data_IF_017268396021
#
_entry.id   IF_017268396021
#
_cell.length_a   1.000
_cell.length_b   1.000
_cell.length_c   1.000
_cell.angle_alpha   90.00
_cell.angle_beta   90.00
_cell.angle_gamma   90.00
#
_symmetry.space_group_name_H-M   'P 1'
#
loop_
_entity.id
_entity.type
_entity.pdbx_description
1 polymer ?
#
# COMPACT_ATOMS: atom_id res chain seq x y z
N UNK A 1 -11.05 11.17 12.73
CA UNK A 1 -11.22 12.67 11.70
C UNK A 1 -12.31 13.50 11.01
N UNK A 2 -12.63 12.53 10.73
CA UNK A 2 -13.85 12.60 9.95
C UNK A 2 -15.49 12.68 10.78
N UNK A 3 -15.56 12.04 11.52
CA UNK A 3 -16.72 12.21 13.03
C UNK A 3 -16.65 13.37 13.67
N UNK A 4 -15.09 13.53 13.74
CA UNK A 4 -14.68 14.73 15.08
C UNK A 4 -15.08 16.32 13.98
N UNK A 5 -14.79 16.17 12.66
CA UNK A 5 -14.82 17.39 11.96
C UNK A 5 -16.19 17.50 11.47
N UNK A 6 -17.27 16.27 11.21
CA UNK A 6 -18.92 16.38 11.45
C UNK A 6 -18.91 17.32 12.33
N UNK A 7 -18.93 16.31 13.35
CA UNK A 7 -19.65 16.82 14.75
C UNK A 7 -19.49 18.38 15.38
N UNK A 8 -18.17 19.02 14.30
CA UNK A 8 -17.92 20.18 14.83
C UNK A 8 -18.69 21.00 13.96
N UNK A 9 -18.48 20.54 12.72
CA UNK A 9 -19.61 21.20 11.66
C UNK A 9 -21.12 21.67 12.44
N UNK A 10 -21.71 19.70 12.16
CA UNK A 10 -22.80 19.93 12.83
C UNK A 10 -22.92 21.05 14.49
N UNK A 11 -22.10 20.72 14.92
CA UNK A 11 -22.40 21.81 16.63
C UNK A 11 -21.87 23.10 16.38
N UNK A 12 -21.69 23.71 15.32
CA UNK A 12 -21.94 25.12 14.92
C UNK A 12 -22.77 25.69 14.06
N UNK A 13 -23.32 24.86 13.03
CA UNK A 13 -24.45 25.01 12.58
C UNK A 13 -25.74 24.72 13.59
N UNK A 14 -25.82 24.41 14.54
CA UNK A 14 -27.03 23.87 15.30
C UNK A 14 -26.51 24.87 16.68
N UNK A 15 -25.51 25.79 16.73
CA UNK A 15 -25.34 26.49 17.55
C UNK A 15 -25.47 26.42 18.97
N UNK A 16 -25.30 24.79 18.86
CA UNK A 16 -25.06 24.20 20.64
C UNK A 16 -23.98 24.84 21.54
N UNK A 17 -24.22 24.77 22.81
CA UNK A 17 -22.48 25.79 23.66
C UNK A 17 -21.04 25.16 23.60
N UNK A 18 -20.77 25.96 23.93
CA UNK A 18 -19.15 25.33 24.13
C UNK A 18 -18.72 24.57 24.54
N UNK A 19 -19.57 24.14 25.95
CA UNK A 19 -19.79 22.78 26.94
C UNK A 19 -20.09 21.82 25.59
N UNK A 20 -21.22 21.78 25.04
CA UNK A 20 -21.70 20.75 24.50
C UNK A 20 -21.00 20.29 23.48
N UNK A 21 -19.91 21.35 22.74
CA UNK A 21 -18.84 20.80 21.40
C UNK A 21 -17.99 19.87 22.30
N UNK A 22 -17.33 19.99 23.44
CA UNK A 22 -16.23 19.88 24.31
C UNK A 22 -16.87 18.44 24.74
N UNK A 23 -17.83 18.22 25.26
CA UNK A 23 -18.34 16.85 25.51
C UNK A 23 -18.26 15.53 24.60
N UNK A 24 -18.82 16.14 23.33
CA UNK A 24 -18.86 15.47 21.72
C UNK A 24 -17.57 15.27 21.80
N UNK A 25 -17.05 15.98 21.69
CA UNK A 25 -14.88 15.65 21.41
C UNK A 25 -14.76 15.12 22.05
N UNK A 26 -14.72 14.66 23.37
CA UNK A 26 -13.82 14.00 24.77
C UNK A 26 -14.06 12.92 24.33
N UNK A 27 -15.67 12.56 23.69
CA UNK A 27 -16.61 11.01 23.85
C UNK A 27 -16.17 10.60 22.54
N UNK A 28 -15.87 12.01 21.54
CA UNK A 28 -15.23 10.89 20.23
C UNK A 28 -13.88 10.66 20.39
N UNK A 29 -12.81 11.33 20.91
CA UNK A 29 -11.38 11.32 21.53
C UNK A 29 -11.04 10.34 22.14
N UNK A 30 -11.61 10.26 23.51
CA UNK A 30 -11.76 9.29 24.51
C UNK A 30 -11.22 7.90 24.37
N UNK A 31 -11.92 7.38 23.17
CA UNK A 31 -10.80 5.70 22.53
C UNK A 31 -10.43 5.36 22.12
N UNK A 32 -9.20 7.12 21.35
CA UNK A 32 -7.99 6.85 21.10
C UNK A 32 -7.46 7.55 22.03
N UNK A 33 -7.24 7.66 22.95
CA UNK A 33 -6.20 8.07 23.99
C UNK A 33 -5.36 6.64 24.21
N UNK A 34 -5.57 5.91 24.62
CA UNK A 34 -4.63 4.86 25.00
C UNK A 34 -4.17 4.55 24.41
N UNK A 35 -4.20 4.18 22.89
CA UNK A 35 -3.93 4.07 21.46
C UNK A 35 -2.46 5.46 21.08
N UNK A 36 -3.17 6.57 20.88
CA UNK A 36 -2.08 7.67 21.01
C UNK A 36 -1.20 7.74 21.96
N UNK A 37 -1.49 6.94 23.55
CA UNK A 37 -0.61 7.15 24.28
C UNK A 37 0.54 6.23 24.64
N UNK A 38 -0.05 4.52 24.02
CA UNK A 38 1.45 3.41 23.80
C UNK A 38 2.10 3.87 22.66
N UNK A 39 1.46 4.38 21.41
CA UNK A 39 2.68 4.50 20.17
C UNK A 39 3.59 6.36 20.91
N UNK A 40 2.78 7.07 21.41
CA UNK A 40 3.40 7.55 22.06
C UNK A 40 4.97 7.39 22.70
N UNK A 41 4.53 6.41 23.55
CA UNK A 41 5.09 5.85 24.87
C UNK A 41 6.64 4.86 24.33
N UNK A 42 5.91 3.96 23.00
CA UNK A 42 7.10 3.10 22.21
C UNK A 42 7.86 4.17 21.16
N UNK A 43 7.20 4.74 20.39
CA UNK A 43 8.27 5.94 19.44
C UNK A 43 9.09 6.81 20.02
N UNK A 44 9.39 6.92 21.12
CA UNK A 44 10.10 7.79 22.31
C UNK A 44 11.17 6.33 22.59
N UNK A 45 10.89 5.51 23.30
CA UNK A 45 11.62 4.77 23.89
C UNK A 45 12.75 3.53 23.20
N UNK A 46 12.20 3.71 21.76
CA UNK A 46 13.08 2.77 20.67
C UNK A 46 13.23 3.30 19.27
N UNK A 47 14.49 3.82 18.88
CA UNK A 47 14.87 4.37 17.88
C UNK A 47 14.37 3.91 16.41
N UNK A 48 14.03 2.50 16.34
CA UNK A 48 13.62 1.68 15.25
C UNK A 48 12.02 1.79 15.17
N UNK A 49 11.24 1.98 15.87
CA UNK A 49 10.43 2.75 15.56
C UNK A 49 10.10 3.47 15.11
N UNK A 50 10.84 5.14 15.47
CA UNK A 50 11.21 6.22 14.45
C UNK A 50 11.26 5.88 13.13
N UNK A 51 12.34 5.33 13.09
CA UNK A 51 12.85 4.64 11.60
C UNK A 51 12.12 4.32 10.60
N UNK A 52 11.03 3.29 11.12
CA UNK A 52 9.70 2.64 11.02
C UNK A 52 9.07 3.39 10.03
N UNK A 53 8.73 4.28 11.38
CA UNK A 53 7.44 5.26 11.03
C UNK A 53 7.60 6.45 9.98
N UNK A 54 8.67 7.24 10.61
CA UNK A 54 9.10 8.45 9.70
C UNK A 54 9.82 7.92 8.49
N UNK A 55 10.69 7.36 8.18
CA UNK A 55 12.13 7.25 6.97
C UNK A 55 11.22 6.41 6.33
N UNK A 56 11.02 5.02 6.28
CA UNK A 56 10.88 3.66 5.47
C UNK A 56 9.27 4.13 5.39
N UNK A 57 8.53 4.34 5.98
CA UNK A 57 7.06 4.44 5.56
C UNK A 57 6.38 5.37 4.79
N UNK A 58 6.85 5.58 3.70
CA UNK A 58 6.49 7.11 2.96
C UNK A 58 5.73 6.24 1.47
N UNK A 59 4.49 7.06 1.60
CA UNK A 59 3.64 6.58 0.16
C UNK A 59 3.02 8.67 0.08
N UNK A 60 3.33 8.63 -1.34
CA UNK A 60 3.48 9.99 -1.48
C UNK A 60 1.82 9.82 -2.38
N UNK A 61 1.08 11.02 -1.98
CA UNK A 61 0.03 11.14 -2.43
C UNK A 61 -0.30 11.17 -3.91
N UNK A 62 -1.18 10.85 -4.30
CA UNK A 62 -1.57 11.13 -5.91
C UNK A 62 -1.60 12.91 -6.27
N UNK A 63 -0.62 13.46 -7.53
CA UNK A 63 -1.02 14.64 -7.90
C UNK A 63 -2.71 15.26 -7.41
N UNK A 64 -3.33 16.03 -7.11
CA UNK A 64 -4.82 15.97 -6.86
C UNK A 64 -5.63 15.97 -8.34
N UNK A 65 -4.58 16.53 -9.46
CA UNK A 65 -5.69 16.11 -10.91
C UNK A 65 -5.49 14.30 -10.82
N UNK A 66 -4.41 13.82 -11.02
CA UNK A 66 -4.10 12.36 -10.66
C UNK A 66 -5.24 11.47 -9.80
N UNK A 67 -5.95 12.22 -8.43
CA UNK A 67 -7.28 11.97 -7.73
C UNK A 67 -8.25 11.63 -8.52
N UNK A 68 -8.54 12.62 -9.30
CA UNK A 68 -9.75 12.81 -10.05
C UNK A 68 -9.60 11.97 -11.08
N UNK A 69 -8.56 12.14 -12.02
CA UNK A 69 -8.30 11.26 -12.71
C UNK A 69 -8.58 10.00 -12.41
N UNK A 70 -8.03 9.29 -11.36
CA UNK A 70 -8.06 7.70 -10.89
C UNK A 70 -9.97 7.41 -10.42
N UNK A 71 -10.54 8.12 -10.18
CA UNK A 71 -11.87 8.02 -9.98
C UNK A 71 -12.93 8.15 -11.73
N UNK A 72 -11.88 9.09 -12.86
CA UNK A 72 -12.57 8.95 -13.83
C UNK A 72 -13.91 9.67 -13.96
N UNK A 73 -15.09 8.81 -14.70
CA UNK A 73 -16.55 9.12 -14.83
C UNK A 73 -17.34 9.27 -13.26
N UNK A 74 -17.08 8.85 -12.43
CA UNK A 74 -17.11 8.76 -10.98
C UNK A 74 -16.90 10.33 -10.26
N UNK A 75 -15.69 10.41 -10.50
CA UNK A 75 -15.45 11.90 -10.05
C UNK A 75 -16.20 12.78 -10.60
N UNK A 76 -16.65 12.83 -11.78
CA UNK A 76 -17.91 13.68 -12.34
C UNK A 76 -18.75 13.62 -11.99
N UNK A 77 -19.48 12.53 -11.42
CA UNK A 77 -20.66 12.34 -11.11
C UNK A 77 -20.97 12.39 -9.69
N UNK A 78 -19.47 12.52 -8.59
CA UNK A 78 -19.35 12.72 -7.74
C UNK A 78 -19.43 14.39 -7.43
N UNK A 79 -19.07 15.10 -7.86
CA UNK A 79 -19.14 16.50 -8.15
C UNK A 79 -20.19 17.44 -8.48
N UNK A 80 -21.07 16.70 -9.43
CA UNK A 80 -21.97 17.13 -9.90
C UNK A 80 -23.21 16.53 -7.98
N UNK A 81 -23.10 15.74 -7.48
CA UNK A 81 -23.56 14.39 -6.53
C UNK A 81 -23.70 15.86 -5.31
N UNK A 82 -22.73 16.47 -5.01
CA UNK A 82 -22.28 17.16 -4.34
C UNK A 82 -22.89 18.49 -4.15
N UNK A 83 -22.79 18.82 -5.15
CA UNK A 83 -23.61 20.51 -5.56
C UNK A 83 -25.16 20.10 -5.46
N UNK A 84 -26.00 19.16 -5.48
CA UNK A 84 -27.49 18.86 -5.82
C UNK A 84 -27.24 18.43 -4.14
N UNK A 85 -26.39 17.70 -3.65
CA UNK A 85 -27.12 17.07 -2.13
C UNK A 85 -26.82 18.32 -1.44
N UNK A 86 -25.75 19.14 -1.39
CA UNK A 86 -26.21 20.50 0.03
C UNK A 86 -27.52 21.59 -0.96
N UNK A 87 -27.52 21.45 -2.14
CA UNK A 87 -28.82 22.20 -2.07
C UNK A 87 -29.81 21.70 -1.51
N UNK A 88 -29.86 20.95 -1.93
CA UNK A 88 -31.51 19.83 -0.85
C UNK A 88 -31.00 19.79 0.52
N UNK A 89 -29.98 20.19 0.99
CA UNK A 89 -30.61 20.25 2.59
C UNK A 89 -30.29 18.96 2.96
N UNK A 90 -28.94 17.61 2.31
CA UNK A 90 -29.20 16.75 2.77
C UNK A 90 -28.21 16.67 3.92
N UNK A 91 -28.04 16.07 4.86
CA UNK A 91 -26.89 15.70 5.45
C UNK A 91 -25.92 15.52 5.17
N UNK A 92 -24.77 16.89 6.00
CA UNK A 92 -23.22 16.62 5.45
C UNK A 92 -22.36 15.78 5.93
N UNK A 93 -22.49 14.05 6.39
CA UNK A 93 -21.49 13.61 6.64
C UNK A 93 -20.84 13.48 5.51
N UNK A 94 -21.56 12.63 4.51
CA UNK A 94 -20.68 12.29 3.47
C UNK A 94 -19.84 13.20 2.74
N UNK A 95 -20.56 14.37 2.14
CA UNK A 95 -19.70 15.15 1.36
C UNK A 95 -18.59 15.76 2.38
N UNK A 96 -18.75 16.25 3.96
CA UNK A 96 -17.40 15.90 4.97
C UNK A 96 -16.00 14.82 4.91
N UNK A 97 -16.84 13.67 4.26
CA UNK A 97 -15.95 12.55 4.71
C UNK A 97 -15.09 12.72 3.29
N UNK A 98 -15.76 13.35 2.12
CA UNK A 98 -14.90 13.10 0.90
C UNK A 98 -14.05 14.13 1.20
N UNK A 99 -14.67 15.36 1.71
CA UNK A 99 -13.77 16.69 1.96
C UNK A 99 -12.54 16.31 3.01
N UNK A 100 -12.82 15.70 3.53
CA UNK A 100 -11.85 15.73 5.11
C UNK A 100 -10.73 14.81 4.30
N UNK A 101 -11.12 13.29 3.72
CA UNK A 101 -10.57 12.33 3.30
C UNK A 101 -9.51 13.26 2.14
N UNK A 102 -9.68 14.32 1.44
CA UNK A 102 -8.66 14.86 0.43
C UNK A 102 -8.05 15.92 1.38
N UNK A 103 -8.04 17.01 2.56
CA UNK A 103 -7.35 17.10 2.83
C UNK A 103 -6.30 16.53 3.74
N UNK A 104 -6.97 15.46 4.24
CA UNK A 104 -6.11 14.43 4.47
C UNK A 104 -4.40 13.83 3.81
N UNK A 105 -5.07 13.36 2.87
CA UNK A 105 -4.59 12.87 1.57
C UNK A 105 -2.88 13.81 1.10
N UNK A 106 -3.33 15.22 1.64
CA UNK A 106 -1.93 16.27 1.68
C UNK A 106 -1.28 17.03 2.78
N UNK A 107 -1.70 16.04 4.19
CA UNK A 107 -1.24 16.73 5.01
C UNK A 107 0.25 15.94 5.07
N UNK A 108 0.96 16.68 5.58
CA UNK A 108 2.55 16.23 6.10
C UNK A 108 3.17 15.08 6.22
N UNK A 109 2.28 13.85 6.69
CA UNK A 109 2.44 12.76 6.90
C UNK A 109 3.30 11.56 5.91
N UNK A 110 3.75 11.04 6.07
CA UNK A 110 5.14 10.24 5.11
C UNK A 110 4.12 9.34 4.94
N UNK A 111 3.02 8.68 5.13
CA UNK A 111 2.21 7.58 4.55
C UNK A 111 0.55 8.09 4.28
N UNK A 112 0.75 9.29 3.70
CA UNK A 112 -0.55 10.26 3.79
C UNK A 112 -1.45 9.24 1.99
N UNK A 113 -0.55 8.66 1.43
CA UNK A 113 -0.73 8.69 0.24
C UNK A 113 -2.34 7.38 0.75
N UNK A 114 -1.81 6.23 1.92
CA UNK A 114 -3.02 5.24 2.49
C UNK A 114 -4.28 6.16 2.13
N UNK A 115 -4.23 6.82 2.82
CA UNK A 115 -5.69 8.09 3.35
C UNK A 115 -6.77 8.12 1.51
N UNK A 116 -6.19 7.80 0.52
CA UNK A 116 -6.85 7.58 -0.67
C UNK A 116 -7.47 6.08 -0.66
N UNK A 117 -7.50 5.29 0.32
CA UNK A 117 -8.10 3.94 0.14
C UNK A 117 -9.34 4.47 0.57
N UNK A 118 -9.59 5.79 1.68
CA UNK A 118 -10.67 6.01 2.44
C UNK A 118 -12.02 6.83 1.63
N UNK A 119 -11.54 6.73 0.08
CA UNK A 119 -12.50 8.02 -0.57
C UNK A 119 -13.70 6.88 -1.51
N UNK A 120 -13.52 5.66 -1.88
CA UNK A 120 -13.81 5.19 -2.32
C UNK A 120 -15.30 5.02 -2.43
N UNK A 121 -15.80 5.00 -0.67
CA UNK A 121 -17.26 4.64 0.09
C UNK A 121 -18.12 6.34 -0.50
N UNK A 122 -17.28 7.62 -0.14
CA UNK A 122 -17.96 8.45 0.06
C UNK A 122 -18.14 9.18 -1.57
N UNK A 123 -16.73 8.79 -2.15
CA UNK A 123 -17.20 9.55 -4.13
C UNK A 123 -18.06 8.29 -4.72
N UNK A 124 -17.90 6.96 -4.38
CA UNK A 124 -19.43 6.21 -5.00
C UNK A 124 -20.32 6.94 -4.96
N UNK A 125 -21.02 7.27 -3.23
CA UNK A 125 -22.22 7.36 -2.99
C UNK A 125 -22.37 8.77 -3.49
N UNK A 126 -21.80 9.41 -3.71
CA UNK A 126 -21.87 11.11 -4.35
C UNK A 126 -22.15 11.12 -5.71
N UNK A 127 -21.00 9.97 -6.25
CA UNK A 127 -21.46 9.60 -7.56
C UNK A 127 -23.15 9.35 -7.80
N UNK A 128 -23.19 8.18 -7.42
CA UNK A 128 -24.48 7.77 -7.57
C UNK A 128 -25.55 8.31 -7.39
N UNK A 129 -25.62 9.15 -6.08
CA UNK A 129 -26.19 10.08 -6.11
C UNK A 129 -26.73 11.30 -6.96
N UNK A 130 -25.66 11.85 -7.58
CA UNK A 130 -25.07 12.45 -8.88
C UNK A 130 -25.74 12.64 -10.07
N UNK A 131 -25.43 10.86 -10.29
CA UNK A 131 -26.26 10.03 -11.28
C UNK A 131 -27.57 10.36 -11.66
N UNK A 132 -28.49 9.83 -10.59
CA UNK A 132 -30.01 9.27 -10.60
C UNK A 132 -30.49 10.34 -9.97
N UNK A 133 -30.25 11.57 -9.49
CA UNK A 133 -30.85 12.98 -8.72
C UNK A 133 -30.65 14.17 -9.92
N UNK A 134 -29.38 13.93 -10.46
CA UNK A 134 -29.60 14.87 -11.11
C UNK A 134 -28.99 14.52 -12.80
N UNK A 135 -28.40 13.63 -13.08
CA UNK A 135 -27.75 13.62 -14.66
C UNK A 135 -28.81 12.70 -15.45
N UNK A 136 -29.70 11.34 -14.91
CA UNK A 136 -30.64 11.04 -15.55
C UNK A 136 -32.23 11.72 -15.14
N UNK A 137 -32.67 12.63 -14.49
CA UNK A 137 -33.26 13.58 -14.81
C UNK A 137 -33.15 15.09 -15.92
N UNK A 138 -32.43 15.38 -16.16
CA UNK A 138 -31.65 15.93 -17.25
C UNK A 138 -31.47 15.44 -18.39
N UNK A 139 -31.28 14.05 -18.83
CA UNK A 139 -30.99 13.46 -19.48
C UNK A 139 -32.51 13.06 -20.28
N UNK A 140 -33.48 13.10 -19.55
CA UNK A 140 -35.21 12.65 -20.19
C UNK A 140 -35.79 14.06 -20.38
N UNK A 141 -35.08 15.24 -20.27
CA UNK A 141 -35.30 16.40 -20.75
C UNK A 141 -34.51 16.49 -22.67
N UNK A 142 -33.71 15.54 -22.66
CA UNK A 142 -32.68 15.73 -23.77
C UNK A 142 -33.55 15.24 -24.94
N UNK A 143 -33.20 15.55 -26.39
CA UNK A 143 -33.22 14.92 -27.80
C UNK A 143 -32.88 13.54 -27.66
N UNK A 144 -31.68 13.12 -27.08
CA UNK A 144 -31.07 11.67 -26.75
C UNK A 144 -31.87 10.75 -26.47
N UNK A 145 -32.75 10.94 -24.97
CA UNK A 145 -33.34 10.50 -24.69
C UNK A 145 -34.34 10.22 -24.97
N UNK A 146 -35.49 11.09 -26.70
CA UNK A 146 -35.83 10.83 -27.38
C UNK A 146 -35.52 9.82 -28.23
N UNK A 147 -34.58 9.38 -28.45
CA UNK A 147 -33.77 8.65 -29.28
C UNK A 147 -33.64 6.94 -28.91
N UNK A 148 -33.94 7.02 -27.65
CA UNK A 148 -33.48 5.97 -26.85
C UNK A 148 -34.85 5.64 -26.49
N UNK A 149 -35.80 6.38 -26.06
CA UNK A 149 -37.33 5.82 -25.79
C UNK A 149 -37.94 5.26 -27.19
N UNK A 150 -37.69 5.45 -27.97
CA UNK A 150 -37.71 5.04 -29.41
C UNK A 150 -37.35 3.25 -29.35
N UNK A 151 -36.42 2.89 -29.16
CA UNK A 151 -35.42 1.95 -28.74
C UNK A 151 -36.35 0.74 -27.63
N UNK A 152 -36.39 1.41 -26.67
CA UNK A 152 -36.74 -0.01 -25.23
C UNK A 152 -37.88 1.04 -24.68
N UNK A 153 -38.43 0.47 -23.79
CA UNK A 153 -39.67 0.94 -23.33
C UNK A 153 -39.16 1.90 -21.84
N UNK A 154 -37.76 1.38 -21.36
CA UNK A 154 -37.54 1.85 -19.74
C UNK A 154 -36.27 2.61 -19.88
N UNK A 155 -35.81 3.83 -20.95
CA UNK A 155 -35.18 4.42 -21.51
C UNK A 155 -33.94 4.48 -20.08
N UNK A 156 -34.27 5.40 -19.04
CA UNK A 156 -33.68 5.25 -18.09
C UNK A 156 -32.57 4.06 -17.69
N UNK A 157 -33.90 2.74 -16.71
CA UNK A 157 -32.91 1.84 -16.76
C UNK A 157 -31.90 1.11 -17.80
N UNK A 158 -32.46 1.40 -19.12
CA UNK A 158 -31.29 1.11 -20.16
C UNK A 158 -30.14 1.71 -20.15
N UNK A 159 -30.76 3.06 -19.93
CA UNK A 159 -29.03 3.54 -19.70
C UNK A 159 -28.08 2.88 -18.17
N UNK A 160 -28.84 3.15 -17.38
CA UNK A 160 -28.76 2.58 -16.13
C UNK A 160 -27.83 1.66 -16.32
N UNK A 161 -28.17 0.48 -16.90
CA UNK A 161 -27.80 -0.89 -17.14
C UNK A 161 -26.23 -0.67 -18.36
N UNK A 162 -26.33 -0.22 -19.22
CA UNK A 162 -25.12 0.28 -20.08
C UNK A 162 -24.31 1.01 -19.68
N UNK A 163 -24.55 2.30 -18.41
CA UNK A 163 -23.60 2.77 -17.97
C UNK A 163 -22.52 1.58 -16.85
N UNK A 164 -23.19 0.79 -16.05
CA UNK A 164 -22.67 0.01 -15.33
C UNK A 164 -22.29 -1.18 -16.24
N UNK A 165 -22.26 -1.57 -17.46
CA UNK A 165 -21.78 -2.46 -18.29
C UNK A 165 -20.43 -2.03 -18.67
N UNK A 166 -20.31 -0.70 -19.35
CA UNK A 166 -19.56 0.31 -19.26
C UNK A 166 -18.44 0.24 -18.02
N UNK A 167 -18.55 -0.03 -17.37
CA UNK A 167 -17.58 -0.37 -16.53
C UNK A 167 -16.99 -1.53 -15.79
N UNK A 168 -17.68 -2.64 -17.01
CA UNK A 168 -16.78 -3.84 -16.68
C UNK A 168 -15.28 -4.32 -17.12
N UNK A 169 -15.58 -3.53 -18.72
CA UNK A 169 -14.24 -3.82 -19.12
C UNK A 169 -12.99 -2.93 -18.68
N UNK A 170 -13.16 -1.78 -17.62
CA UNK A 170 -11.68 -1.24 -16.69
C UNK A 170 -11.65 -2.47 -15.44
N UNK A 171 -12.68 -3.29 -15.09
CA UNK A 171 -12.63 -4.58 -14.08
C UNK A 171 -11.82 -5.91 -14.93
N UNK A 172 -12.51 -6.29 -15.97
CA UNK A 172 -11.79 -7.39 -16.64
C UNK A 172 -10.41 -7.01 -17.39
N UNK A 173 -10.04 -5.37 -17.48
CA UNK A 173 -8.56 -5.63 -17.76
C UNK A 173 -7.63 -5.52 -16.94
N UNK A 174 -8.39 -5.08 -15.75
CA UNK A 174 -7.39 -5.42 -14.83
C UNK A 174 -6.72 -6.99 -14.31
N UNK A 175 -8.29 -7.59 -14.13
CA UNK A 175 -7.70 -9.45 -13.95
C UNK A 175 -7.56 -9.35 -15.38
N UNK A 176 -7.12 -9.65 -16.40
CA UNK A 176 -6.38 -9.86 -17.43
C UNK A 176 -5.03 -9.40 -17.04
N UNK A 177 -4.87 -8.01 -17.03
CA UNK A 177 -3.29 -7.56 -16.79
C UNK A 177 -2.68 -8.60 -15.51
N UNK A 178 -3.75 -8.59 -14.86
CA UNK A 178 -3.04 -9.82 -13.85
C UNK A 178 -2.67 -11.05 -14.07
N UNK A 179 -3.41 -11.65 -14.62
CA UNK A 179 -3.32 -13.02 -15.48
C UNK A 179 -2.27 -12.96 -16.47
N UNK A 180 -2.05 -12.36 -17.63
CA UNK A 180 -1.03 -12.04 -18.60
C UNK A 180 0.36 -12.07 -17.48
N UNK A 181 0.40 -11.45 -16.17
CA UNK A 181 1.61 -11.18 -15.82
C UNK A 181 2.17 -12.37 -14.94
N UNK A 182 1.05 -13.15 -14.70
CA UNK A 182 1.13 -14.55 -13.84
C UNK A 182 1.82 -15.78 -14.98
N UNK A 183 0.77 -15.50 -16.43
CA UNK A 183 1.59 -16.71 -17.39
C UNK A 183 2.79 -15.89 -17.69
N UNK A 184 2.94 -14.82 -17.88
CA UNK A 184 4.22 -14.47 -18.84
C UNK A 184 5.51 -13.97 -17.89
N UNK A 185 5.16 -13.88 -16.04
CA UNK A 185 6.46 -14.08 -15.33
C UNK A 185 6.78 -14.84 -14.20
N UNK A 186 7.82 -15.84 -14.59
CA UNK A 186 8.50 -17.02 -14.16
C UNK A 186 9.18 -16.47 -12.89
N UNK A 187 9.25 -15.28 -12.23
CA UNK A 187 10.09 -14.70 -11.08
C UNK A 187 9.30 -13.80 -10.06
N UNK A 188 10.07 -13.74 -9.22
CA UNK A 188 9.82 -12.51 -8.02
C UNK A 188 9.21 -11.19 -8.76
N UNK A 189 8.01 -10.67 -8.21
CA UNK A 189 7.63 -11.12 -6.83
C UNK A 189 6.29 -11.95 -7.18
N UNK A 190 6.01 -12.86 -8.23
CA UNK A 190 4.96 -13.97 -8.14
C UNK A 190 5.50 -15.00 -7.90
N UNK A 191 6.47 -15.36 -8.25
CA UNK A 191 7.50 -17.07 -8.22
C UNK A 191 8.10 -16.83 -7.38
N UNK A 192 8.83 -18.31 -6.95
CA UNK A 192 10.13 -18.26 -6.46
C UNK A 192 10.30 -19.73 -7.27
N UNK A 193 11.94 -19.85 -7.14
CA UNK A 193 12.23 -21.34 -7.56
C UNK A 193 12.56 -22.39 -6.62
N UNK A 194 11.99 -23.34 -6.82
CA UNK A 194 11.61 -24.71 -6.16
C UNK A 194 13.07 -24.68 -4.78
N UNK A 195 13.85 -24.78 -6.14
CA UNK A 195 15.58 -24.85 -4.93
C UNK A 195 15.81 -23.26 -4.01
N UNK A 196 14.93 -22.63 -3.92
CA UNK A 196 15.29 -21.16 -3.45
C UNK A 196 14.27 -21.96 -2.36
N UNK A 197 12.96 -22.22 -2.61
CA UNK A 197 12.07 -22.84 -1.20
C UNK A 197 12.79 -23.72 -0.17
N UNK A 198 13.58 -24.92 -1.24
CA UNK A 198 14.08 -25.88 -0.62
C UNK A 198 15.44 -25.23 0.79
N UNK A 199 16.16 -24.53 0.05
CA UNK A 199 17.23 -23.72 1.03
C UNK A 199 16.59 -22.61 2.05
N UNK A 200 15.24 -22.14 1.85
CA UNK A 200 14.77 -21.39 3.00
C UNK A 200 14.16 -22.50 3.42
N UNK A 201 13.86 -23.95 3.35
CA UNK A 201 12.98 -24.67 4.46
C UNK A 201 14.51 -24.74 5.86
N UNK A 202 15.68 -25.74 4.57
CA UNK A 202 16.81 -25.82 5.50
C UNK A 202 17.30 -24.59 6.35
N UNK A 203 16.70 -23.78 5.93
CA UNK A 203 17.41 -22.34 6.86
C UNK A 203 16.11 -21.90 8.17
N UNK A 204 15.41 -22.67 8.00
CA UNK A 204 14.45 -22.91 8.93
C UNK A 204 14.52 -23.92 9.72
N UNK A 205 15.12 -24.62 9.52
CA UNK A 205 15.40 -25.80 10.23
C UNK A 205 16.96 -25.55 11.28
N UNK A 206 17.53 -24.80 10.78
CA UNK A 206 19.11 -24.62 11.10
C UNK A 206 19.31 -23.06 11.40
N UNK A 207 18.37 -22.31 11.51
CA UNK A 207 18.58 -21.16 11.90
C UNK A 207 17.67 -20.68 13.79
N UNK A 208 18.15 -20.15 14.38
CA UNK A 208 17.75 -19.46 15.59
C UNK A 208 17.52 -17.90 16.14
N UNK A 209 16.73 -17.25 16.89
CA UNK A 209 16.72 -15.64 16.96
C UNK A 209 18.29 -14.98 16.99
N UNK A 210 19.05 -15.59 17.08
CA UNK A 210 20.36 -14.86 17.35
C UNK A 210 21.06 -14.46 15.76
N UNK A 211 20.81 -15.43 15.08
CA UNK A 211 21.21 -16.05 13.62
C UNK A 211 20.85 -14.59 12.65
N UNK A 212 21.76 -14.00 11.42
CA UNK A 212 21.01 -12.78 10.77
C UNK A 212 22.07 -13.79 9.44
N UNK A 213 20.73 -14.00 8.45
CA UNK A 213 20.74 -14.27 6.91
C UNK A 213 20.91 -13.04 6.42
N UNK A 214 21.89 -13.15 5.68
CA UNK A 214 22.41 -12.20 4.58
C UNK A 214 22.24 -12.75 2.79
N UNK A 215 20.63 -12.19 2.44
CA UNK A 215 20.10 -12.50 1.63
C UNK A 215 19.53 -11.00 1.16
N UNK A 216 19.69 -11.42 -0.63
CA UNK A 216 18.89 -10.35 -1.19
C UNK A 216 17.43 -10.60 -1.45
N UNK A 217 16.92 -8.76 -2.06
CA UNK A 217 15.39 -8.52 -1.76
C UNK A 217 14.34 -9.43 -1.83
N UNK A 218 14.52 -10.27 -2.52
CA UNK A 218 13.29 -11.32 -2.85
C UNK A 218 13.07 -12.17 -1.93
N UNK A 219 14.28 -13.17 -0.99
CA UNK A 219 14.49 -13.96 -0.47
C UNK A 219 14.72 -13.50 0.55
N UNK A 220 15.12 -12.42 1.02
CA UNK A 220 14.83 -11.21 2.21
C UNK A 220 13.52 -11.35 2.75
N UNK A 221 12.22 -11.22 1.56
CA UNK A 221 10.89 -10.67 2.29
C UNK A 221 10.25 -12.20 2.19
N UNK A 222 10.91 -13.39 2.06
CA UNK A 222 10.37 -15.07 2.07
C UNK A 222 10.34 -15.47 3.46
N UNK A 223 12.22 -15.04 3.59
CA UNK A 223 12.53 -16.14 4.99
C UNK A 223 11.70 -15.66 5.95
N UNK A 224 11.69 -14.20 6.46
CA UNK A 224 10.71 -14.43 7.50
C UNK A 224 9.54 -14.54 8.12
N UNK A 225 8.82 -15.44 6.57
CA UNK A 225 7.80 -16.67 6.97
C UNK A 225 7.86 -17.77 7.43
N UNK A 226 9.39 -18.15 7.36
CA UNK A 226 9.67 -19.45 7.92
C UNK A 226 10.82 -19.28 8.89
N UNK A 227 11.79 -18.81 8.80
CA UNK A 227 12.88 -18.78 9.86
C UNK A 227 13.16 -17.79 11.59
N UNK A 228 12.65 -18.60 12.34
CA UNK A 228 13.03 -17.61 13.31
C UNK A 228 14.00 -16.72 13.76
N UNK A 229 15.42 -16.64 12.72
CA UNK A 229 16.17 -15.63 12.87
C UNK A 229 16.14 -14.27 12.03
N UNK A 230 16.88 -13.27 11.89
CA UNK A 230 16.90 -12.25 11.33
C UNK A 230 17.08 -12.44 9.84
N UNK A 231 16.91 -10.92 8.99
CA UNK A 231 17.16 -11.02 7.44
C UNK A 231 17.81 -9.83 7.58
N UNK A 232 18.89 -9.42 6.87
CA UNK A 232 19.59 -8.62 6.45
C UNK A 232 19.11 -7.15 6.22
N UNK A 233 17.94 -8.10 5.00
CA UNK A 233 16.95 -7.02 4.25
C UNK A 233 16.06 -7.34 3.63
N UNK A 234 14.92 -7.18 4.01
CA UNK A 234 13.50 -7.78 3.70
C UNK A 234 12.95 -6.73 2.98
N UNK A 235 11.43 -6.71 3.57
CA UNK A 235 10.39 -5.84 3.47
C UNK A 235 10.68 -4.02 3.20
N UNK A 236 10.42 -3.73 2.33
CA UNK A 236 10.68 -2.23 2.02
C UNK A 236 10.09 -1.54 3.01
N UNK A 237 8.90 -1.49 4.17
CA UNK A 237 8.42 -0.59 5.01
C UNK A 237 8.88 -0.72 6.39
N UNK A 238 9.84 -2.24 6.06
CA UNK A 238 10.63 -2.88 7.57
C UNK A 238 11.83 -2.91 7.94
N UNK A 239 12.60 -2.79 6.94
CA UNK A 239 13.86 -2.95 6.41
C UNK A 239 14.96 -1.71 6.65
N UNK A 240 14.92 -1.32 7.66
CA UNK A 240 15.82 0.09 8.28
C UNK A 240 17.06 0.23 7.40
N UNK A 241 16.66 1.22 6.68
CA UNK A 241 17.84 2.23 5.43
C UNK A 241 17.89 1.52 3.95
N UNK A 242 16.97 0.85 3.92
CA UNK A 242 16.63 0.19 2.84
C UNK A 242 17.47 -0.04 1.42
N UNK A 243 17.67 1.49 1.32
CA UNK A 243 18.30 1.83 -0.20
C UNK A 243 20.03 1.72 0.13
N UNK A 244 20.49 1.97 1.37
CA UNK A 244 21.94 1.91 1.85
C UNK A 244 22.24 -0.05 1.83
N UNK A 245 21.13 -0.32 2.59
CA UNK A 245 21.73 -1.84 2.99
C UNK A 245 21.19 -2.44 0.97
N UNK A 246 20.60 -2.28 0.26
CA UNK A 246 20.08 -2.90 -1.07
C UNK A 246 21.60 -2.70 -1.90
N UNK A 247 22.29 -1.23 -1.63
CA UNK A 247 23.61 -0.90 -2.50
C UNK A 247 24.77 -1.75 -1.88
N UNK A 248 24.94 -2.16 -0.33
CA UNK A 248 25.60 -3.17 0.43
C UNK A 248 25.21 -4.52 -0.51
N UNK A 249 24.62 -5.09 -0.27
CA UNK A 249 24.52 -6.49 -0.96
C UNK A 249 24.23 -6.50 -2.29
N UNK A 250 24.25 -5.20 -3.28
CA UNK A 250 24.66 -5.39 -4.77
C UNK A 250 26.38 -5.51 -4.87
N UNK A 251 26.76 -4.55 -3.96
CA UNK A 251 28.46 -4.41 -3.83
C UNK A 251 28.86 -5.45 -3.62
N UNK A 252 28.52 -6.32 -2.16
CA UNK A 252 28.90 -7.68 -1.99
C UNK A 252 28.94 -8.61 -3.33
N UNK A 253 28.25 -8.41 -4.34
CA UNK A 253 28.03 -9.53 -4.71
C UNK A 253 28.84 -9.39 -6.20
N UNK A 254 28.89 -7.61 -6.66
CA UNK A 254 30.12 -7.08 -7.53
C UNK A 254 31.23 -8.11 -7.49
N UNK A 255 31.53 -8.36 -9.22
CA UNK A 255 32.57 -9.25 -8.88
C UNK A 255 33.96 -8.24 -8.83
N UNK A 256 34.23 -7.04 -8.86
CA UNK A 256 35.15 -6.17 -8.78
C UNK A 256 35.50 -6.01 -6.95
N UNK A 257 34.49 -6.03 -6.22
CA UNK A 257 34.55 -6.20 -4.92
C UNK A 257 35.94 -6.92 -4.27
N UNK A 258 36.68 -6.04 -3.62
CA UNK A 258 37.70 -7.13 -2.63
C UNK A 258 37.45 -8.22 -1.99
N UNK A 259 38.04 -9.00 -1.33
CA UNK A 259 37.07 -10.09 -0.34
C UNK A 259 37.33 -9.79 1.03
N UNK A 260 38.19 -8.47 1.11
CA UNK A 260 38.54 -8.04 2.19
C UNK A 260 37.53 -6.86 3.22
N UNK A 261 36.76 -6.44 1.55
CA UNK A 261 35.22 -5.26 1.95
C UNK A 261 34.20 -6.13 2.08
N UNK A 262 34.32 -7.78 1.66
CA UNK A 262 32.80 -9.08 1.84
C UNK A 262 33.46 -8.89 3.27
N UNK A 263 34.35 -9.29 3.70
CA UNK A 263 34.93 -9.76 4.92
C UNK A 263 34.31 -9.01 5.76
N UNK A 264 34.99 -8.04 5.53
CA UNK A 264 34.35 -6.94 6.61
C UNK A 264 32.87 -6.61 7.21
N UNK A 265 31.89 -6.59 5.87
CA UNK A 265 30.61 -6.09 6.25
C UNK A 265 29.67 -7.13 6.75
N UNK A 266 30.47 -9.01 6.63
CA UNK A 266 30.40 -9.75 7.20
C UNK A 266 30.28 -9.93 8.90
N UNK A 267 31.62 -9.28 8.67
CA UNK A 267 31.83 -9.25 10.42
C UNK A 267 30.79 -7.81 11.49
N UNK A 268 31.21 -7.03 10.39
CA UNK A 268 30.35 -5.49 11.25
C UNK A 268 29.26 -5.90 11.94
N UNK A 269 28.06 -6.40 10.57
CA UNK A 269 26.86 -7.04 11.02
C UNK A 269 26.84 -8.32 11.34
N UNK A 270 27.69 -8.99 11.80
CA UNK A 270 27.77 -10.31 12.48
C UNK A 270 26.40 -11.23 11.79
N UNK A 271 26.61 -11.34 10.83
CA UNK A 271 25.86 -11.71 9.34
C UNK A 271 26.55 -13.73 10.02
N UNK A 272 25.38 -14.48 10.11
CA UNK A 272 25.38 -16.11 10.60
C UNK A 272 25.65 -16.84 9.19
N UNK A 273 24.92 -16.42 8.21
CA UNK A 273 24.57 -17.11 6.50
C UNK A 273 24.49 -16.05 5.78
N UNK A 274 25.30 -16.52 4.65
CA UNK A 274 25.28 -16.29 3.61
C UNK A 274 24.61 -16.85 2.64
N UNK A 275 23.24 -16.03 1.96
CA UNK A 275 22.43 -16.84 0.95
C UNK A 275 23.03 -16.51 -0.80
N UNK A 276 22.97 -17.36 -1.30
CA UNK A 276 23.92 -17.28 -2.80
C UNK A 276 22.70 -17.84 -3.33
N UNK A 277 21.38 -17.25 -4.07
CA UNK A 277 20.75 -18.08 -5.35
C UNK A 277 20.45 -17.38 -6.22
N UNK A 278 19.41 -17.30 -6.96
CA UNK A 278 18.80 -16.49 -8.07
C UNK A 278 19.62 -15.02 -8.17
N UNK A 279 18.90 -14.51 -7.39
CA UNK A 279 19.11 -13.62 -7.77
C UNK A 279 20.84 -12.64 -7.52
N UNK A 280 21.54 -13.07 -6.02
CA UNK A 280 22.59 -13.01 -6.24
C UNK A 280 23.82 -12.91 -7.04
N UNK A 281 22.84 -14.37 -7.90
CA UNK A 281 23.61 -14.73 -8.93
C UNK A 281 23.32 -14.08 -10.19
N UNK A 282 22.80 -12.88 -10.27
CA UNK A 282 22.42 -12.45 -11.49
C UNK A 282 23.47 -11.04 -11.36
N UNK A 283 23.65 -10.59 -10.41
CA UNK A 283 24.90 -9.60 -10.22
C UNK A 283 25.96 -9.79 -10.30
N UNK A 284 26.68 -11.54 -10.59
CA UNK A 284 27.82 -12.10 -10.74
C UNK A 284 27.49 -13.33 -11.35
N UNK A 285 27.87 -13.85 -12.80
CA UNK A 285 27.08 -14.92 -13.16
C UNK A 285 28.66 -15.95 -12.88
N UNK A 286 29.82 -15.24 -12.12
CA UNK A 286 31.31 -16.50 -12.16
C UNK A 286 30.95 -16.43 -10.73
N UNK A 287 31.35 -17.25 -9.98
CA UNK A 287 31.42 -18.14 -8.34
C UNK A 287 32.39 -17.03 -7.87
N UNK A 288 32.21 -16.12 -6.90
CA UNK A 288 32.68 -15.75 -6.23
C UNK A 288 33.16 -16.54 -5.05
N UNK A 289 34.32 -16.44 -5.57
CA UNK A 289 35.67 -17.74 -4.27
C UNK A 289 35.37 -16.88 -3.04
N UNK A 290 34.18 -17.49 -2.20
CA UNK A 290 33.99 -17.26 -1.16
C UNK A 290 34.90 -17.87 0.06
N UNK A 291 35.16 -17.26 0.72
CA UNK A 291 36.68 -18.21 2.12
C UNK A 291 35.54 -18.90 2.66
N UNK A 292 34.34 -18.73 2.92
CA UNK A 292 33.60 -19.18 4.22
C UNK A 292 32.70 -20.99 3.73
N UNK A 293 32.72 -21.77 4.50
CA UNK A 293 32.38 -22.95 4.41
C UNK A 293 30.78 -23.11 4.26
N UNK A 294 30.57 -24.17 2.93
CA UNK A 294 29.12 -24.01 2.44
C UNK A 294 28.70 -25.72 3.02
N UNK A 295 27.63 -24.75 3.56
CA UNK A 295 26.79 -25.80 4.62
C UNK A 295 25.68 -26.11 4.19
N UNK A 296 24.80 -25.75 2.95
CA UNK A 296 23.71 -26.02 1.71
C UNK A 296 24.14 -26.33 0.84
N UNK A 297 23.93 -26.97 -0.31
CA UNK A 297 24.26 -26.47 -1.32
C UNK A 297 23.44 -27.83 -2.29
N UNK A 298 22.06 -26.81 -3.32
CA UNK A 298 21.77 -27.84 -4.49
C UNK A 298 21.92 -27.13 -5.62
N UNK A 299 21.15 -27.41 -6.90
CA UNK A 299 21.40 -26.75 -8.12
C UNK A 299 21.13 -25.54 -8.19
N UNK A 300 20.56 -24.61 -7.70
CA UNK A 300 20.90 -23.19 -7.85
C UNK A 300 20.82 -22.32 -7.00
N UNK A 301 21.14 -22.71 -5.73
CA UNK A 301 21.54 -22.57 -4.28
C UNK A 301 22.54 -22.57 -3.86
N UNK A 302 23.53 -21.94 -2.98
CA UNK A 302 24.49 -22.34 -2.22
C UNK A 302 24.31 -21.18 -0.73
N UNK A 303 24.48 -21.68 0.11
CA UNK A 303 24.25 -20.83 1.52
C UNK A 303 26.15 -21.15 2.55
N UNK A 304 26.35 -20.41 3.08
CA UNK A 304 27.44 -20.51 3.81
C UNK A 304 27.17 -19.99 5.14
N UNK A 305 28.05 -20.55 5.88
CA UNK A 305 28.41 -19.75 7.46
C UNK A 305 29.53 -19.37 7.77
N UNK A 306 29.83 -18.30 8.53
CA UNK A 306 30.68 -17.52 8.95
C UNK A 306 30.98 -17.61 10.15
N UNK A 307 30.60 -18.74 10.73
CA UNK A 307 31.00 -19.24 12.37
C UNK A 307 32.20 -20.20 11.94
#
# INVERSE_FOLDING_TARGET
MIAGIFTLIISVRNRYSLRGIWARAIVMIAPLIPFLYYFGVVSRRESLWEQLLFQNNTIPPPPPLGVFLGFGLLAIFALIGVGSWMKRGRNLLVPVWAGVNFLILYLPFPFSGRFALGFIIPVATLAAYGLEKVVFPLVKTSTFYRKVARITQTPVDTLRRVLIILTIPSSILVVMWTIQNVILTEDFPLYYHIDEIEAAEWLADHTNEDDLVFAYYPMGNYLPRLITGKVFLGHLFLTVNLDEKLTLVEKFWDSNTPNSWREGIILEWGVTYIYQGHYENAFNPGSIALTWEIVFKNDQVTIYTTR
#
